data_IF_764465269651
#
_entry.id   IF_764465269651
#
_cell.length_a   1.000
_cell.length_b   1.000
_cell.length_c   1.000
_cell.angle_alpha   90.00
_cell.angle_beta   90.00
_cell.angle_gamma   90.00
#
_symmetry.space_group_name_H-M   'P 1'
#
loop_
_entity.id
_entity.type
_entity.pdbx_description
1 polymer ?
#
# COMPACT_ATOMS: atom_id res chain seq x y z
N UNK A 1 19.15 4.86 -18.30
CA UNK A 1 18.24 4.80 -16.92
C UNK A 1 17.13 4.53 -17.70
N UNK A 2 16.74 2.93 -17.01
CA UNK A 2 15.90 1.95 -17.55
C UNK A 2 14.69 1.87 -16.45
N UNK A 3 13.94 1.92 -17.22
CA UNK A 3 12.60 1.76 -16.33
C UNK A 3 11.98 0.47 -16.03
N UNK A 4 12.33 0.23 -15.39
CA UNK A 4 11.57 -1.10 -15.62
C UNK A 4 10.01 -1.23 -15.25
N UNK A 5 9.22 -1.13 -16.42
CA UNK A 5 7.60 -1.48 -16.52
C UNK A 5 7.75 -2.93 -15.60
N UNK A 6 7.25 -3.39 -14.82
CA UNK A 6 6.61 -4.26 -14.23
C UNK A 6 5.39 -4.67 -14.59
N UNK A 7 5.76 -5.61 -15.76
CA UNK A 7 4.01 -5.83 -16.25
C UNK A 7 3.82 -6.79 -15.31
N UNK A 8 2.58 -6.62 -14.58
CA UNK A 8 2.21 -7.37 -13.39
C UNK A 8 0.92 -8.72 -14.45
N UNK A 9 1.72 -9.32 -14.72
CA UNK A 9 0.42 -10.67 -15.49
C UNK A 9 -0.56 -11.17 -15.05
N UNK A 10 -1.80 -11.17 -15.04
CA UNK A 10 -3.05 -11.27 -14.57
C UNK A 10 -2.98 -13.25 -14.54
N UNK A 11 -2.85 -13.56 -13.22
CA UNK A 11 -2.79 -14.95 -12.62
C UNK A 11 -3.99 -15.43 -12.38
N UNK A 12 -4.11 -16.43 -12.67
CA UNK A 12 -5.65 -16.93 -12.10
C UNK A 12 -6.12 -17.35 -10.44
N UNK A 13 -7.09 -17.06 -10.05
CA UNK A 13 -7.25 -17.44 -8.71
C UNK A 13 -6.91 -19.06 -8.32
N UNK A 14 -6.26 -19.36 -7.48
CA UNK A 14 -5.38 -21.07 -7.03
C UNK A 14 -6.08 -21.11 -5.54
N UNK A 15 -7.02 -21.49 -5.43
CA UNK A 15 -7.63 -21.73 -3.96
C UNK A 15 -6.61 -21.51 -2.63
N UNK A 16 -7.91 -21.22 -1.91
CA UNK A 16 -7.92 -20.29 -0.58
C UNK A 16 -7.52 -21.35 0.68
N UNK A 17 -6.06 -21.66 0.68
CA UNK A 17 -5.49 -21.99 2.02
C UNK A 17 -4.96 -21.43 2.58
N UNK A 18 -5.96 -21.17 3.99
CA UNK A 18 -5.53 -19.93 4.64
C UNK A 18 -3.62 -19.84 5.14
N UNK A 19 -3.49 -18.75 4.76
CA UNK A 19 -2.13 -18.06 4.41
C UNK A 19 -1.49 -17.61 5.96
N UNK A 20 -1.30 -18.91 6.67
CA UNK A 20 -0.55 -18.48 7.91
C UNK A 20 0.72 -17.89 7.90
N UNK A 21 1.39 -17.28 8.43
CA UNK A 21 2.70 -16.97 8.52
C UNK A 21 3.48 -17.58 9.86
N UNK A 22 4.62 -18.23 9.34
CA UNK A 22 5.42 -18.47 10.60
C UNK A 22 6.02 -17.30 11.65
N UNK A 23 6.16 -17.73 12.64
CA UNK A 23 6.69 -16.18 13.46
C UNK A 23 8.34 -17.09 13.54
N UNK A 24 8.91 -17.57 12.85
CA UNK A 24 10.05 -18.08 12.58
C UNK A 24 10.35 -17.29 11.36
N UNK A 25 9.95 -16.79 10.57
CA UNK A 25 10.29 -15.59 9.39
C UNK A 25 10.00 -14.45 9.67
N UNK A 26 9.98 -14.43 10.89
CA UNK A 26 9.79 -12.85 11.13
C UNK A 26 10.48 -12.51 12.98
N UNK A 27 10.96 -11.24 11.88
CA UNK A 27 12.26 -10.92 13.09
C UNK A 27 11.73 -9.54 13.77
N UNK A 28 11.84 -9.89 15.24
CA UNK A 28 11.09 -8.95 16.04
C UNK A 28 12.32 -8.06 16.59
N UNK A 29 12.15 -7.17 16.89
CA UNK A 29 13.07 -6.38 17.72
C UNK A 29 12.47 -5.23 18.81
N UNK A 30 12.70 -5.22 20.08
CA UNK A 30 12.20 -4.09 21.03
C UNK A 30 13.14 -2.54 21.00
N UNK A 31 11.74 -1.69 20.76
CA UNK A 31 12.44 -0.36 20.72
C UNK A 31 11.80 0.38 21.66
N UNK A 32 12.17 1.60 21.73
CA UNK A 32 11.55 2.67 22.59
C UNK A 32 10.37 2.98 22.63
N UNK A 33 9.06 2.82 22.97
CA UNK A 33 7.97 3.71 22.41
C UNK A 33 8.13 5.02 22.17
N UNK A 34 7.33 5.57 21.25
CA UNK A 34 7.56 6.79 20.90
C UNK A 34 6.51 7.59 21.39
N UNK A 35 6.23 8.78 22.57
CA UNK A 35 4.85 9.15 22.97
C UNK A 35 5.31 10.61 23.24
N UNK A 36 4.26 11.55 23.63
CA UNK A 36 3.66 12.68 23.88
C UNK A 36 4.34 13.39 25.50
N UNK A 37 4.68 12.15 26.20
CA UNK A 37 5.57 12.50 27.27
C UNK A 37 5.08 11.55 28.57
N UNK A 38 5.58 11.52 29.39
CA UNK A 38 5.43 10.17 30.73
C UNK A 38 6.77 9.99 30.72
N UNK A 39 7.04 10.01 32.18
CA UNK A 39 8.58 9.59 33.04
C UNK A 39 8.61 7.92 32.66
N UNK A 40 7.53 7.21 32.46
CA UNK A 40 7.85 6.05 32.23
C UNK A 40 7.94 5.68 30.19
N UNK A 41 7.45 6.31 29.41
CA UNK A 41 7.82 5.87 28.68
C UNK A 41 9.41 5.87 27.66
N UNK A 42 10.00 6.70 28.22
CA UNK A 42 11.50 6.72 28.15
C UNK A 42 12.54 5.90 28.76
N UNK A 43 11.62 4.97 29.47
CA UNK A 43 12.40 3.94 29.71
C UNK A 43 12.15 2.47 29.78
N UNK A 44 11.49 2.17 29.14
CA UNK A 44 10.66 1.02 28.68
C UNK A 44 10.27 0.79 27.57
N UNK A 45 11.33 -0.32 26.57
CA UNK A 45 11.50 -0.85 25.28
C UNK A 45 10.09 -1.95 25.06
N UNK A 46 8.65 -1.14 25.18
CA UNK A 46 7.30 -1.66 24.73
C UNK A 46 7.47 -1.87 23.51
N UNK A 47 7.40 -0.65 22.91
CA UNK A 47 7.14 -0.79 21.38
C UNK A 47 8.08 -1.96 20.47
N UNK A 48 7.42 -2.18 19.51
CA UNK A 48 8.03 -3.55 18.62
C UNK A 48 8.64 -2.59 17.30
N UNK A 49 9.50 -3.19 16.81
CA UNK A 49 9.83 -3.10 15.30
C UNK A 49 9.92 -4.78 14.93
N UNK A 50 8.94 -4.95 13.70
CA UNK A 50 8.52 -5.98 13.34
C UNK A 50 9.26 -6.15 11.51
N UNK A 51 10.03 -7.26 11.30
CA UNK A 51 10.62 -6.80 9.61
C UNK A 51 9.93 -8.55 9.36
N UNK A 52 9.76 -8.73 7.92
CA UNK A 52 8.85 -9.87 7.17
C UNK A 52 9.90 -9.85 5.83
N UNK A 53 10.63 -10.60 5.83
CA UNK A 53 11.27 -10.76 4.26
C UNK A 53 10.35 -11.61 3.44
N UNK A 54 9.68 -10.85 2.30
CA UNK A 54 8.40 -11.33 1.61
C UNK A 54 8.90 -12.57 0.59
N UNK A 55 9.81 -12.09 0.05
CA UNK A 55 11.02 -13.01 -1.03
C UNK A 55 11.88 -14.60 -0.45
N UNK A 56 11.98 -14.02 1.18
CA UNK A 56 12.17 -14.90 1.83
C UNK A 56 11.68 -15.93 2.59
N UNK A 57 10.11 -15.71 2.74
CA UNK A 57 9.25 -16.50 2.78
C UNK A 57 8.17 -17.38 2.81
N UNK A 58 7.41 -18.33 3.57
CA UNK A 58 7.27 -19.37 2.64
C UNK A 58 6.01 -19.56 1.95
N UNK A 59 5.54 -18.35 2.34
CA UNK A 59 4.02 -18.03 1.18
C UNK A 59 4.35 -17.84 -0.50
N UNK A 60 3.01 -18.46 -0.84
CA UNK A 60 3.30 -18.84 -2.36
C UNK A 60 3.20 -17.79 -3.31
N UNK A 61 4.51 -17.85 -4.27
CA UNK A 61 5.47 -17.10 -5.26
C UNK A 61 4.31 -15.80 -5.36
N UNK A 62 2.49 -16.45 -6.18
CA UNK A 62 1.53 -15.63 -6.40
C UNK A 62 1.59 -14.44 -5.46
N UNK A 63 1.68 -14.92 -4.41
CA UNK A 63 1.08 -13.71 -3.39
C UNK A 63 2.67 -12.99 -2.87
N UNK A 64 3.88 -12.95 -2.97
CA UNK A 64 5.08 -12.49 -3.10
C UNK A 64 5.12 -11.59 -4.01
N UNK A 65 4.84 -12.06 -5.15
CA UNK A 65 4.76 -10.91 -6.21
C UNK A 65 3.53 -10.03 -6.03
N UNK A 66 2.66 -10.36 -5.78
CA UNK A 66 1.48 -8.99 -4.94
C UNK A 66 1.41 -8.11 -4.22
N UNK A 67 2.49 -9.08 -2.90
CA UNK A 67 2.66 -7.76 -1.81
C UNK A 67 3.95 -6.96 -2.75
N UNK A 68 4.85 -7.41 -3.51
CA UNK A 68 6.20 -6.84 -3.86
C UNK A 68 5.56 -5.55 -4.67
N UNK A 69 3.88 -6.02 -5.66
CA UNK A 69 3.70 -5.02 -6.35
C UNK A 69 2.41 -4.05 -5.65
N UNK A 70 1.99 -4.09 -4.08
CA UNK A 70 1.54 -3.43 -3.58
C UNK A 70 1.95 -2.13 -3.18
N UNK A 71 1.27 -0.65 -3.89
CA UNK A 71 2.11 0.40 -3.20
C UNK A 71 1.78 0.96 -1.64
N UNK A 72 2.65 0.07 -0.80
CA UNK A 72 2.42 0.47 0.97
C UNK A 72 3.95 0.96 1.40
N UNK A 73 4.02 1.86 1.76
CA UNK A 73 5.11 2.59 2.71
C UNK A 73 5.59 1.81 3.42
N UNK A 74 4.82 0.75 3.74
CA UNK A 74 5.91 -0.24 4.85
C UNK A 74 6.55 -1.47 3.80
N UNK A 75 6.39 -1.27 3.26
CA UNK A 75 7.39 -2.35 2.23
C UNK A 75 8.72 -1.02 1.50
N UNK A 76 9.75 -1.90 1.66
CA UNK A 76 10.93 -1.29 1.49
C UNK A 76 11.27 -1.73 0.01
N UNK A 77 12.09 -0.85 -0.50
CA UNK A 77 12.61 -1.19 -1.71
C UNK A 77 12.86 -2.70 -2.33
N UNK A 78 13.98 -3.34 -0.95
CA UNK A 78 14.25 -4.55 -0.74
C UNK A 78 13.27 -5.73 -0.46
N UNK A 79 12.27 -5.20 -0.60
CA UNK A 79 10.96 -6.67 -0.82
C UNK A 79 10.89 -6.79 0.49
N UNK A 80 11.16 -6.18 2.02
CA UNK A 80 11.06 -6.32 3.31
C UNK A 80 10.11 -5.33 3.96
N UNK A 81 8.39 -6.15 3.94
CA UNK A 81 7.74 -5.24 5.38
C UNK A 81 8.09 -5.04 6.41
N UNK A 82 7.87 -3.91 6.87
CA UNK A 82 8.54 -3.49 8.07
C UNK A 82 7.28 -2.61 8.88
N UNK A 83 6.62 -3.07 9.88
CA UNK A 83 5.82 -2.65 10.89
C UNK A 83 5.86 -2.50 12.03
N UNK A 84 5.82 -1.33 12.84
CA UNK A 84 5.83 -0.78 14.51
C UNK A 84 4.66 -0.84 14.97
N UNK A 85 4.79 -1.15 16.39
CA UNK A 85 3.66 -1.67 16.84
C UNK A 85 4.22 -0.86 18.50
N UNK A 86 3.42 0.08 19.26
CA UNK A 86 3.62 0.78 19.93
C UNK A 86 2.20 1.10 21.06
N UNK A 87 1.37 1.01 20.41
CA UNK A 87 0.15 1.04 21.13
C UNK A 87 -0.61 0.28 22.27
N UNK A 88 0.25 -0.30 22.73
CA UNK A 88 -0.26 -1.41 24.08
C UNK A 88 0.85 -1.17 24.77
N UNK A 89 0.46 -1.32 26.19
CA UNK A 89 1.44 -0.78 27.26
C UNK A 89 2.20 -2.23 27.79
N UNK A 90 2.09 -3.20 27.38
CA UNK A 90 3.64 -4.50 26.98
C UNK A 90 3.48 -4.54 25.45
N UNK A 91 4.91 -5.41 25.58
CA UNK A 91 5.59 -5.45 24.63
C UNK A 91 5.14 -6.89 23.76
N UNK A 92 4.64 -7.83 24.36
CA UNK A 92 3.52 -8.53 24.42
C UNK A 92 2.43 -8.92 23.34
N UNK A 93 1.81 -7.29 24.06
CA UNK A 93 0.46 -7.19 23.27
C UNK A 93 0.92 -6.41 22.19
N UNK A 94 2.25 -5.73 22.21
CA UNK A 94 2.86 -4.82 21.05
C UNK A 94 2.82 -5.78 19.85
N UNK A 95 3.86 -7.06 20.18
CA UNK A 95 4.26 -8.38 19.08
C UNK A 95 3.25 -8.83 18.91
N UNK A 96 1.99 -9.29 19.21
CA UNK A 96 0.40 -10.08 18.82
C UNK A 96 -0.02 -8.88 18.09
N UNK A 97 0.19 -7.38 17.99
CA UNK A 97 -0.69 -6.14 17.38
C UNK A 97 0.04 -6.13 16.28
N UNK A 98 1.62 -6.51 15.97
CA UNK A 98 2.31 -6.30 14.86
C UNK A 98 1.92 -7.61 13.83
N UNK A 99 1.99 -8.78 14.59
CA UNK A 99 2.08 -9.96 13.97
C UNK A 99 0.09 -10.21 12.95
N UNK A 100 -0.57 -9.62 13.61
CA UNK A 100 -1.84 -9.44 13.27
C UNK A 100 -2.10 -8.11 12.00
N UNK A 101 -1.29 -7.20 11.92
CA UNK A 101 -1.40 -6.24 10.74
C UNK A 101 -0.49 -7.00 10.11
N UNK A 102 0.33 -7.85 10.21
CA UNK A 102 1.03 -8.30 9.15
C UNK A 102 0.47 -9.58 8.61
N UNK A 103 -0.44 -10.47 9.39
CA UNK A 103 -1.59 -11.07 8.84
C UNK A 103 -2.54 -10.24 7.89
N UNK A 104 -3.12 -9.15 8.21
CA UNK A 104 -4.10 -8.37 7.78
C UNK A 104 -4.00 -7.95 6.73
N UNK A 105 -2.15 -7.41 5.81
CA UNK A 105 -1.76 -7.03 4.95
C UNK A 105 -1.08 -8.08 4.08
N UNK A 106 -1.00 -9.21 4.49
CA UNK A 106 -1.05 -10.57 3.45
C UNK A 106 -2.32 -11.45 2.87
N UNK A 107 -3.83 -10.83 3.53
CA UNK A 107 -4.55 -11.57 3.78
C UNK A 107 -5.18 -10.33 2.28
N UNK A 108 -5.09 -9.18 2.97
CA UNK A 108 -5.65 -8.23 1.71
C UNK A 108 -5.02 -8.74 0.45
N UNK A 109 -4.10 -9.07 0.03
CA UNK A 109 -3.64 -9.74 -0.84
C UNK A 109 -3.58 -11.12 -1.48
N UNK A 110 -4.65 -11.73 -0.54
CA UNK A 110 -5.14 -13.13 -0.79
C UNK A 110 -6.40 -13.49 -2.09
N UNK A 111 -6.63 -12.21 -2.00
CA UNK A 111 -8.01 -12.32 -3.02
C UNK A 111 -7.74 -10.94 -3.97
N UNK A 112 -7.26 -11.59 -5.25
CA UNK A 112 -7.13 -10.59 -6.09
C UNK A 112 -8.24 -9.58 -7.00
N UNK A 113 -7.80 -8.11 -6.76
CA UNK A 113 -8.99 -7.35 -7.08
C UNK A 113 -9.49 -7.51 -8.54
N UNK A 114 -11.01 -8.18 -8.74
CA UNK A 114 -11.75 -7.60 -9.41
C UNK A 114 -11.00 -6.81 -10.68
N UNK A 115 -10.89 -6.99 -11.95
CA UNK A 115 -10.41 -6.42 -12.91
C UNK A 115 -11.28 -5.16 -13.31
N UNK A 116 -11.28 -3.89 -13.26
CA UNK A 116 -12.22 -3.15 -13.25
C UNK A 116 -12.02 -2.77 -15.10
N UNK A 117 -13.57 -2.72 -15.13
CA UNK A 117 -13.85 -2.57 -16.51
C UNK A 117 -13.74 -1.67 -16.98
N UNK A 118 -13.18 -0.58 -18.20
CA UNK A 118 -13.26 0.70 -18.44
C UNK A 118 -14.66 1.37 -18.68
N UNK A 119 -15.09 2.57 -17.90
CA UNK A 119 -16.16 2.99 -18.15
C UNK A 119 -16.36 3.87 -19.02
N UNK A 120 -17.63 4.49 -20.14
CA UNK A 120 -17.31 5.11 -21.18
C UNK A 120 -17.59 6.17 -20.44
N UNK A 121 -17.76 7.56 -20.74
CA UNK A 121 -17.92 9.04 -20.81
C UNK A 121 -19.19 9.12 -20.58
N UNK A 122 -20.22 9.69 -19.42
CA UNK A 122 -21.46 9.96 -19.38
C UNK A 122 -22.00 11.04 -21.01
N UNK A 123 -22.87 10.90 -20.89
CA UNK A 123 -23.36 12.12 -21.85
C UNK A 123 -23.62 13.02 -21.28
N UNK A 124 -23.57 13.72 -20.05
CA UNK A 124 -23.29 15.02 -20.05
C UNK A 124 -22.36 15.21 -19.23
N UNK A 125 -21.10 14.38 -19.17
CA UNK A 125 -19.40 14.38 -19.03
C UNK A 125 -19.15 15.20 -20.64
N UNK A 126 -19.22 14.01 -21.40
CA UNK A 126 -19.41 15.04 -23.08
C UNK A 126 -19.59 16.63 -23.40
N UNK A 127 -21.10 16.39 -22.97
CA UNK A 127 -21.47 18.12 -22.81
C UNK A 127 -20.97 19.13 -22.37
N UNK A 128 -20.57 18.76 -21.15
CA UNK A 128 -19.90 20.03 -20.45
C UNK A 128 -18.03 20.44 -20.57
N UNK A 129 -17.69 19.15 -21.19
CA UNK A 129 -16.34 19.13 -22.18
C UNK A 129 -16.45 20.16 -23.24
N UNK A 130 -17.58 19.59 -23.85
CA UNK A 130 -17.43 20.29 -25.36
C UNK A 130 -18.30 21.75 -25.00
N UNK A 131 -18.89 22.34 -24.26
CA UNK A 131 -19.02 23.54 -23.96
C UNK A 131 -17.96 24.14 -23.08
N UNK A 132 -17.14 23.52 -22.54
CA UNK A 132 -16.13 24.73 -22.23
C UNK A 132 -14.80 24.33 -23.25
N UNK A 133 -14.97 23.73 -24.18
CA UNK A 133 -14.29 23.49 -25.35
C UNK A 133 -15.11 25.16 -26.03
N UNK A 134 -16.10 25.22 -26.19
CA UNK A 134 -17.08 26.27 -27.28
C UNK A 134 -16.70 27.37 -26.48
N UNK A 135 -16.21 27.72 -25.02
CA UNK A 135 -16.42 28.77 -24.19
C UNK A 135 -14.99 29.47 -24.46
N UNK A 136 -14.13 28.24 -24.07
CA UNK A 136 -12.79 28.75 -24.57
C UNK A 136 -12.36 28.78 -25.93
N UNK A 137 -12.81 28.43 -26.80
CA UNK A 137 -12.90 28.96 -28.20
C UNK A 137 -13.64 30.88 -28.64
N UNK A 138 -14.38 30.98 -28.17
CA UNK A 138 -15.03 32.16 -28.14
C UNK A 138 -14.25 33.01 -27.29
N UNK A 139 -13.81 32.89 -26.28
CA UNK A 139 -12.61 33.66 -25.91
C UNK A 139 -11.77 33.71 -26.36
N UNK A 140 -11.06 32.85 -27.06
CA UNK A 140 -10.02 32.88 -27.87
C UNK A 140 -10.09 33.72 -29.11
N UNK A 141 -11.38 33.29 -29.77
CA UNK A 141 -11.50 34.89 -30.78
C UNK A 141 -11.63 35.95 -30.32
N UNK A 142 -12.13 36.12 -29.01
CA UNK A 142 -12.32 37.68 -28.54
C UNK A 142 -10.94 38.34 -28.47
N UNK A 143 -9.86 37.69 -28.05
CA UNK A 143 -8.59 37.63 -28.25
C UNK A 143 -7.91 38.46 -29.38
N UNK A 144 -8.22 39.34 -30.31
CA UNK A 144 -7.90 39.41 -31.63
C UNK A 144 -6.76 40.50 -31.49
N UNK A 145 -6.29 40.80 -32.14
CA UNK A 145 -4.29 41.38 -32.25
C UNK A 145 -5.32 42.72 -32.15
N UNK A 146 -4.76 43.77 -30.90
CA UNK A 146 -4.76 45.42 -30.90
C UNK A 146 -4.36 45.60 -32.07
N UNK A 147 -5.07 46.53 -33.47
CA UNK A 147 -4.63 47.30 -33.81
C UNK A 147 -4.57 48.25 -33.45
N UNK A 148 -2.99 48.42 -33.27
CA UNK A 148 -2.66 49.85 -32.84
C UNK A 148 -2.74 51.20 -34.02
#
# INVERSE_FOLDING_TARGET
MQMHVRICSLIRPSMTAPLTIHESEVSVTAIRAQGAGGQNVNKVSSAVHLRFDISASSLPVEIQERLLCLSDSRITQDGVLVLKAQQHRTQEMNRSDALARLQEVVDSVAVPPKARRATKPTYGSKQRRLEGKSQRSSIKSSRGKVQD
#
